data_IF_569662227406
#
_entry.id   IF_569662227406
#
_cell.length_a   1.000
_cell.length_b   1.000
_cell.length_c   1.000
_cell.angle_alpha   90.00
_cell.angle_beta   90.00
_cell.angle_gamma   90.00
#
_symmetry.space_group_name_H-M   'P 1'
#
loop_
_entity.id
_entity.type
_entity.pdbx_description
1 polymer ?
#
# COMPACT_ATOMS: atom_id res chain seq x y z
N UNK A 1 -16.06 -29.96 28.18
CA UNK A 1 -14.33 -30.04 27.38
C UNK A 1 -14.64 -29.35 26.59
N UNK A 2 -14.75 -27.45 26.84
CA UNK A 2 -14.18 -27.00 25.36
C UNK A 2 -13.43 -26.10 25.65
N UNK A 3 -11.72 -26.53 25.90
CA UNK A 3 -10.67 -25.72 25.91
C UNK A 3 -10.69 -25.35 24.65
N UNK A 4 -10.50 -23.87 24.28
CA UNK A 4 -10.23 -23.22 22.98
C UNK A 4 -8.86 -23.14 22.99
N UNK A 5 -7.72 -23.60 21.71
CA UNK A 5 -6.66 -23.74 21.17
C UNK A 5 -5.82 -22.04 21.81
N UNK A 6 -4.93 -22.14 22.27
CA UNK A 6 -4.33 -20.39 22.93
C UNK A 6 -2.84 -20.86 22.56
N UNK A 7 -2.37 -19.64 22.16
CA UNK A 7 -0.75 -19.40 21.79
C UNK A 7 0.01 -19.36 22.74
N UNK A 8 1.27 -19.36 22.87
CA UNK A 8 2.46 -19.44 23.49
C UNK A 8 2.07 -18.29 24.67
N UNK A 9 1.60 -17.16 23.99
CA UNK A 9 1.18 -15.75 24.46
C UNK A 9 -0.35 -15.76 24.99
N UNK A 10 -0.84 -17.01 24.82
CA UNK A 10 -1.96 -16.91 25.85
C UNK A 10 -3.59 -16.47 25.11
N UNK A 11 -3.03 -16.02 23.96
CA UNK A 11 -4.29 -15.32 22.82
C UNK A 11 -4.72 -16.62 22.47
N UNK A 12 -6.15 -16.24 22.68
CA UNK A 12 -7.08 -16.92 21.34
C UNK A 12 -6.49 -16.94 20.05
N UNK A 13 -5.91 -18.20 19.11
CA UNK A 13 -5.34 -18.12 18.04
C UNK A 13 -6.51 -17.19 17.02
N UNK A 14 -7.89 -17.47 17.22
CA UNK A 14 -8.40 -16.40 16.33
C UNK A 14 -7.96 -14.88 16.41
N UNK A 15 -7.61 -14.32 17.88
CA UNK A 15 -7.62 -12.70 17.47
C UNK A 15 -5.79 -12.78 17.15
N UNK A 16 -5.08 -13.86 17.48
CA UNK A 16 -3.91 -13.63 16.89
C UNK A 16 -3.79 -13.47 15.32
N UNK A 17 -4.72 -14.26 14.98
CA UNK A 17 -4.56 -13.99 13.40
C UNK A 17 -5.39 -13.00 12.68
N UNK A 18 -6.24 -12.76 13.40
CA UNK A 18 -7.12 -10.83 13.37
C UNK A 18 -5.82 -9.76 13.49
N UNK A 19 -4.85 -10.05 14.54
CA UNK A 19 -3.99 -8.95 14.30
C UNK A 19 -2.84 -9.21 13.81
N UNK A 20 -2.60 -10.28 13.13
CA UNK A 20 -1.43 -10.51 12.11
C UNK A 20 -2.02 -9.65 10.54
N UNK A 21 -3.18 -10.19 10.22
CA UNK A 21 -3.31 -9.34 9.30
C UNK A 21 -3.84 -8.17 9.37
N UNK A 22 -4.21 -7.74 10.02
CA UNK A 22 -4.20 -6.07 10.64
C UNK A 22 -3.38 -5.21 10.34
N UNK A 23 -1.53 -6.10 11.01
CA UNK A 23 -0.21 -5.73 10.87
C UNK A 23 0.27 -5.62 9.40
N UNK A 24 -0.07 -6.62 8.63
CA UNK A 24 0.36 -7.02 6.94
C UNK A 24 -0.31 -5.66 6.46
N UNK A 25 -1.68 -5.52 6.32
CA UNK A 25 -2.19 -5.02 5.75
C UNK A 25 -1.46 -3.34 6.32
N UNK A 26 -1.15 -2.78 7.44
CA UNK A 26 -0.68 -1.92 7.56
C UNK A 26 1.43 -1.23 7.19
N UNK A 27 1.59 -2.45 7.12
CA UNK A 27 3.13 -2.40 6.49
C UNK A 27 3.19 -2.64 4.64
N UNK A 28 2.05 -3.29 4.46
CA UNK A 28 1.55 -2.85 2.76
C UNK A 28 0.87 -1.50 2.10
N UNK A 29 0.46 -1.01 3.83
CA UNK A 29 0.01 0.51 2.98
C UNK A 29 1.38 1.64 3.43
N UNK A 30 2.02 1.53 4.12
CA UNK A 30 3.46 1.72 4.58
C UNK A 30 4.28 1.58 3.09
N UNK A 31 4.57 0.59 2.74
CA UNK A 31 5.46 0.17 1.50
C UNK A 31 4.80 0.61 0.56
N UNK A 32 3.60 0.58 -0.09
CA UNK A 32 2.71 1.35 -1.18
C UNK A 32 2.89 3.06 -1.02
N UNK A 33 2.78 3.60 0.19
CA UNK A 33 3.21 5.16 0.37
C UNK A 33 4.14 5.32 0.15
N UNK A 34 5.76 4.88 0.73
CA UNK A 34 7.08 5.02 0.05
C UNK A 34 6.80 5.24 -1.42
N UNK A 35 6.69 4.08 -2.11
CA UNK A 35 6.44 3.45 -3.33
C UNK A 35 6.07 4.87 -4.24
N UNK A 36 4.82 5.49 -3.73
CA UNK A 36 4.22 6.08 -4.88
C UNK A 36 4.75 7.53 -4.53
N UNK A 37 5.06 8.08 -3.04
CA UNK A 37 6.44 9.21 -2.69
C UNK A 37 7.24 9.21 -4.06
N UNK A 38 8.24 7.93 -3.86
CA UNK A 38 9.80 7.98 -4.40
C UNK A 38 9.34 8.08 -5.97
N UNK A 39 8.04 7.01 -6.71
CA UNK A 39 7.71 7.38 -8.23
C UNK A 39 7.00 8.95 -8.61
N UNK A 40 6.04 9.56 -7.85
CA UNK A 40 6.09 10.85 -8.21
C UNK A 40 6.90 11.71 -8.07
N UNK A 41 8.10 11.59 -6.97
CA UNK A 41 9.49 12.59 -7.18
C UNK A 41 10.28 12.59 -8.26
N UNK A 42 10.35 11.38 -8.94
CA UNK A 42 11.12 10.87 -9.78
C UNK A 42 10.40 11.45 -10.91
N UNK A 43 9.07 11.76 -11.22
CA UNK A 43 8.45 11.65 -12.34
C UNK A 43 8.34 12.99 -12.55
N UNK A 44 7.84 13.64 -11.37
CA UNK A 44 7.38 15.04 -11.36
C UNK A 44 8.77 16.32 -10.91
N UNK A 45 9.52 15.87 -10.13
CA UNK A 45 10.53 17.07 -9.74
C UNK A 45 11.75 16.58 -10.35
N UNK A 46 12.11 18.18 -11.13
CA UNK A 46 13.37 17.75 -11.70
C UNK A 46 14.80 17.93 -10.87
N UNK A 47 15.56 17.49 -11.26
CA UNK A 47 17.19 17.30 -10.43
C UNK A 47 17.70 18.49 -10.36
N UNK A 48 17.66 19.43 -11.50
CA UNK A 48 18.60 20.85 -11.16
C UNK A 48 17.75 21.89 -10.30
N UNK A 49 16.85 21.23 -9.29
CA UNK A 49 16.42 22.28 -8.22
C UNK A 49 16.93 23.85 -8.22
N UNK A 50 15.61 24.11 -9.03
CA UNK A 50 15.63 25.50 -8.94
C UNK A 50 15.90 26.29 -7.91
N UNK A 51 14.65 26.44 -7.25
CA UNK A 51 13.64 26.25 -5.59
C UNK A 51 13.52 25.95 -5.69
N UNK A 52 13.06 26.24 -4.07
CA UNK A 52 13.14 25.20 -3.00
C UNK A 52 11.26 25.18 -2.83
N UNK A 53 10.63 25.96 -3.55
CA UNK A 53 9.08 25.74 -3.70
C UNK A 53 8.66 25.09 -4.66
N UNK A 54 8.08 24.13 -4.73
CA UNK A 54 6.67 23.36 -5.73
C UNK A 54 6.66 24.69 -6.65
N UNK A 55 6.65 24.77 -8.50
CA UNK A 55 5.90 25.39 -8.75
C UNK A 55 4.59 24.79 -9.23
N UNK A 56 3.82 25.85 -10.21
CA UNK A 56 2.62 25.30 -10.28
C UNK A 56 2.49 24.02 -11.29
N UNK A 57 3.57 23.84 -12.07
CA UNK A 57 3.70 22.80 -13.12
C UNK A 57 3.91 21.22 -12.21
N UNK A 58 4.95 20.92 -11.36
CA UNK A 58 5.31 20.17 -10.23
C UNK A 58 4.06 19.77 -9.46
N UNK A 59 3.41 21.23 -8.72
CA UNK A 59 2.04 20.56 -8.19
C UNK A 59 1.22 20.13 -8.39
N UNK A 60 1.02 20.44 -9.68
CA UNK A 60 -0.25 20.02 -10.99
C UNK A 60 0.12 18.19 -11.25
N UNK A 61 1.54 18.42 -11.81
CA UNK A 61 2.13 16.89 -11.94
C UNK A 61 2.00 15.92 -10.78
N UNK A 62 2.29 16.48 -9.74
CA UNK A 62 2.26 15.30 -8.28
C UNK A 62 0.36 15.21 -8.25
N UNK A 63 -0.15 16.01 -8.41
CA UNK A 63 -1.58 15.73 -8.08
C UNK A 63 -2.10 14.34 -9.34
N UNK A 64 -1.96 14.61 -10.44
CA UNK A 64 -2.01 13.59 -11.27
C UNK A 64 -1.41 12.86 -11.69
N UNK A 65 -0.18 12.56 -10.80
CA UNK A 65 0.69 11.46 -10.98
C UNK A 65 0.39 10.21 -9.69
N UNK A 66 -0.57 11.12 -8.62
CA UNK A 66 -0.82 10.02 -7.59
C UNK A 66 -2.10 9.86 -7.80
N UNK A 67 -3.34 10.05 -8.90
CA UNK A 67 -4.60 9.78 -9.27
C UNK A 67 -4.14 8.54 -10.42
N UNK A 68 -2.91 8.05 -11.07
CA UNK A 68 -2.52 7.45 -11.85
C UNK A 68 -1.94 6.20 -11.32
N UNK A 69 -1.18 6.60 -10.16
CA UNK A 69 -0.60 5.34 -8.85
C UNK A 69 -1.45 4.70 -8.68
N UNK A 70 -3.10 5.60 -8.09
CA UNK A 70 -3.60 4.68 -7.42
C UNK A 70 -4.67 3.81 -8.04
N UNK A 71 -4.91 4.21 -9.68
CA UNK A 71 -5.67 4.24 -10.86
C UNK A 71 -5.06 2.74 -11.64
N UNK A 72 -3.50 2.56 -11.29
CA UNK A 72 -2.95 1.48 -11.83
C UNK A 72 -2.80 0.24 -11.08
N UNK A 73 -2.58 0.93 -9.71
CA UNK A 73 -3.18 -0.19 -8.38
C UNK A 73 -4.03 -0.84 -8.15
N UNK A 74 -4.94 -0.48 -8.67
CA UNK A 74 -6.34 -0.59 -8.79
C UNK A 74 -6.24 -1.56 -9.94
N UNK A 75 -6.13 -1.26 -10.72
CA UNK A 75 -5.87 -2.45 -12.20
C UNK A 75 -5.18 -3.60 -11.99
N UNK A 76 -3.88 -2.91 -11.36
CA UNK A 76 -3.32 -4.91 -10.96
C UNK A 76 -3.81 -5.59 -9.92
N UNK A 77 -4.68 -4.87 -9.36
CA UNK A 77 -4.97 -5.35 -7.85
C UNK A 77 -6.13 -6.24 -7.79
N UNK A 78 -6.76 -5.95 -9.18
CA UNK A 78 -8.09 -6.65 -10.01
C UNK A 78 -7.79 -8.02 -11.20
N UNK A 79 -6.62 -7.91 -11.51
CA UNK A 79 -6.09 -8.79 -12.48
C UNK A 79 -5.12 -9.79 -11.87
N UNK A 80 -4.78 -9.41 -10.69
CA UNK A 80 -4.23 -10.34 -9.19
C UNK A 80 -4.72 -10.80 -8.94
N UNK A 81 -6.28 -10.47 -8.64
CA UNK A 81 -7.40 -10.88 -7.94
C UNK A 81 -8.06 -11.68 -8.38
N UNK A 82 -8.09 -12.03 -10.23
CA UNK A 82 -8.97 -12.36 -11.03
C UNK A 82 -8.19 -13.30 -10.96
N UNK A 83 -6.86 -13.76 -10.92
CA UNK A 83 -6.11 -14.81 -11.55
C UNK A 83 -5.78 -15.94 -10.34
N UNK A 84 -6.80 -15.74 -9.30
CA UNK A 84 -6.76 -17.49 -8.58
C UNK A 84 -7.17 -18.54 -9.26
N UNK A 85 -6.16 -19.54 -10.07
CA UNK A 85 -6.97 -20.70 -9.35
C UNK A 85 -6.95 -21.51 -8.56
N UNK A 86 -8.44 -21.23 -8.15
CA UNK A 86 -8.97 -21.91 -6.69
C UNK A 86 -10.24 -21.47 -6.37
N UNK A 87 -11.33 -21.20 -7.41
CA UNK A 87 -12.59 -21.07 -6.70
C UNK A 87 -13.23 -22.17 -6.19
N UNK A 88 -13.61 -22.80 -5.07
CA UNK A 88 -14.18 -23.18 -4.09
C UNK A 88 -14.67 -22.64 -2.78
#
# INVERSE_FOLDING_TARGET
MSGGLRTADGLPVEKEQIFRMAQQEMEYRVDLFNKLTQTCFEKCIERKYKESELNVGENSCIDRCVAKYWQVTGIVGTMLGSSKPGGM
#
